data_IF_914185234971
#
_entry.id   IF_914185234971
#
_cell.length_a   1.000
_cell.length_b   1.000
_cell.length_c   1.000
_cell.angle_alpha   90.00
_cell.angle_beta   90.00
_cell.angle_gamma   90.00
#
_symmetry.space_group_name_H-M   'P 1'
#
loop_
_entity.id
_entity.type
_entity.pdbx_description
1 polymer ?
#
# COMPACT_ATOMS: atom_id res chain seq x y z
N UNK A 1 -4.51 -10.23 -15.06
CA UNK A 1 -4.30 -8.65 -14.05
C UNK A 1 -3.43 -8.28 -12.95
N UNK A 2 -2.26 -7.96 -13.60
CA UNK A 2 -1.22 -7.14 -12.64
C UNK A 2 -1.10 -6.48 -11.37
N UNK A 3 -0.54 -6.74 -10.06
CA UNK A 3 -1.10 -5.75 -9.32
C UNK A 3 0.20 -5.04 -9.23
N UNK A 4 0.34 -3.64 -8.81
CA UNK A 4 1.63 -2.93 -8.53
C UNK A 4 0.97 -2.04 -7.47
N UNK A 5 2.60 -2.08 -6.37
CA UNK A 5 2.58 -1.39 -5.27
C UNK A 5 3.41 -0.54 -5.26
N UNK A 6 3.36 0.87 -5.13
CA UNK A 6 4.47 2.02 -5.36
C UNK A 6 5.66 1.81 -6.22
N UNK A 7 4.71 1.29 -7.19
CA UNK A 7 5.73 0.87 -8.56
C UNK A 7 6.52 -0.23 -8.56
N UNK A 8 6.57 -0.67 -7.61
CA UNK A 8 6.92 -3.00 -7.24
C UNK A 8 5.60 -3.81 -7.63
N UNK A 9 5.72 -4.63 -8.57
CA UNK A 9 5.07 -6.00 -8.71
C UNK A 9 4.59 -6.61 -7.68
N UNK A 10 3.41 -6.77 -7.00
CA UNK A 10 3.18 -7.40 -6.15
C UNK A 10 2.75 -8.87 -6.19
N UNK A 11 3.26 -9.60 -5.86
CA UNK A 11 3.06 -11.32 -5.55
C UNK A 11 1.76 -11.67 -4.89
N UNK A 12 0.89 -12.63 -5.85
CA UNK A 12 -0.31 -13.18 -4.58
C UNK A 12 -0.25 -13.72 -3.75
N UNK A 13 -0.50 -13.26 -2.45
CA UNK A 13 -0.69 -14.04 -1.33
C UNK A 13 -2.26 -14.37 -0.92
N UNK A 14 -2.24 -15.48 -0.47
CA UNK A 14 -3.69 -15.76 -0.30
C UNK A 14 -3.72 -15.28 0.86
N UNK A 15 -5.20 -14.42 1.30
CA UNK A 15 -6.11 -13.26 1.99
C UNK A 15 -5.30 -12.34 1.78
N UNK A 16 -4.71 -11.56 0.89
CA UNK A 16 -4.08 -10.51 0.37
C UNK A 16 -3.12 -9.74 2.08
N UNK A 17 -2.63 -8.70 1.21
CA UNK A 17 -1.65 -8.35 2.58
C UNK A 17 -2.44 -7.03 3.39
N UNK A 18 -1.51 -6.85 4.82
CA UNK A 18 -2.38 -6.20 5.36
C UNK A 18 -1.76 -5.00 5.73
N UNK A 19 -2.12 -3.87 5.62
CA UNK A 19 -1.26 -2.36 5.56
C UNK A 19 -1.62 -2.39 7.45
N UNK A 20 0.01 -2.20 7.66
CA UNK A 20 0.09 -1.49 8.84
C UNK A 20 0.94 0.04 9.36
N UNK A 21 0.10 0.55 10.00
CA UNK A 21 0.03 1.95 9.80
C UNK A 21 1.41 2.36 11.09
N UNK A 22 2.27 2.62 11.01
CA UNK A 22 3.16 2.95 12.00
C UNK A 22 2.90 4.41 13.05
N UNK A 23 2.55 5.01 11.69
CA UNK A 23 1.57 6.31 12.74
C UNK A 23 -0.11 5.78 13.17
N UNK A 24 -0.14 5.97 13.87
CA UNK A 24 -1.91 5.55 14.34
C UNK A 24 -2.43 6.66 13.72
N UNK A 25 -3.56 6.29 12.90
CA UNK A 25 -5.06 7.17 12.72
C UNK A 25 -6.37 6.82 13.26
N UNK A 26 -7.07 7.50 13.43
CA UNK A 26 -8.35 7.43 13.87
C UNK A 26 -9.63 7.61 12.28
N UNK A 27 -9.81 8.19 12.08
CA UNK A 27 -10.55 8.89 10.86
C UNK A 27 -9.96 8.60 9.68
N UNK A 28 -10.45 8.14 8.56
CA UNK A 28 -9.84 8.66 7.13
C UNK A 28 -11.47 8.60 6.61
N UNK A 29 -11.11 9.03 4.95
CA UNK A 29 -11.81 9.45 4.15
C UNK A 29 -11.51 8.71 2.65
N UNK A 30 -12.90 7.81 2.36
CA UNK A 30 -12.80 7.26 1.01
C UNK A 30 -13.28 8.03 -0.26
N UNK A 31 -12.96 8.31 -1.50
CA UNK A 31 -13.38 8.46 -2.61
C UNK A 31 -13.55 7.33 -3.51
N UNK A 32 -14.35 7.24 -4.26
CA UNK A 32 -14.32 6.29 -5.73
C UNK A 32 -14.89 6.75 -6.79
N UNK A 33 -14.12 7.30 -7.76
CA UNK A 33 -14.09 8.14 -9.25
C UNK A 33 -14.33 7.11 -10.35
N UNK A 34 -15.48 7.08 -10.74
CA UNK A 34 -15.77 5.62 -11.85
C UNK A 34 -15.37 6.83 -13.27
N UNK A 35 -14.26 6.38 -13.85
CA UNK A 35 -14.03 6.92 -15.37
C UNK A 35 -14.64 6.38 -16.13
N UNK A 36 -15.16 7.24 -17.48
CA UNK A 36 -15.65 6.66 -18.40
C UNK A 36 -14.96 5.54 -19.39
N UNK A 37 -14.13 5.21 -19.46
CA UNK A 37 -13.49 4.03 -19.99
C UNK A 37 -14.13 2.19 -19.00
N UNK A 38 -14.45 2.70 -17.85
CA UNK A 38 -14.31 2.00 -16.98
C UNK A 38 -13.75 1.35 -16.03
N UNK A 39 -12.64 2.09 -15.85
CA UNK A 39 -11.32 2.21 -14.96
C UNK A 39 -12.61 2.64 -13.65
N UNK A 40 -11.64 2.31 -12.78
CA UNK A 40 -12.08 2.85 -11.10
C UNK A 40 -10.35 3.75 -10.69
N UNK A 41 -10.63 4.84 -9.97
CA UNK A 41 -9.63 5.59 -9.34
C UNK A 41 -10.25 5.52 -7.77
N UNK A 42 -9.96 4.71 -7.03
CA UNK A 42 -10.03 4.68 -5.45
C UNK A 42 -8.97 5.66 -4.51
N UNK A 43 -9.38 6.51 -3.91
CA UNK A 43 -8.61 7.59 -2.91
C UNK A 43 -8.95 7.38 -1.36
N UNK A 44 -7.80 7.45 -0.80
CA UNK A 44 -8.27 7.18 1.04
C UNK A 44 -7.14 8.29 1.12
N UNK A 45 -7.81 8.87 2.30
CA UNK A 45 -7.33 10.39 2.86
C UNK A 45 -7.49 9.78 4.42
N UNK A 46 -6.29 9.90 5.19
CA UNK A 46 -5.79 9.58 6.63
C UNK A 46 -5.43 10.85 7.20
N UNK A 47 -6.28 10.93 8.72
CA UNK A 47 -5.86 12.02 9.25
C UNK A 47 -4.53 11.54 10.21
N UNK A 48 -3.86 10.24 9.73
CA UNK A 48 -2.09 10.82 9.76
C UNK A 48 -1.34 11.55 8.94
N UNK A 49 -1.75 11.81 7.77
CA UNK A 49 -1.63 12.27 6.67
C UNK A 49 -0.74 11.20 5.81
N UNK A 50 -1.30 9.97 5.66
CA UNK A 50 -1.19 9.43 4.91
C UNK A 50 -2.27 8.98 3.77
N UNK A 51 -2.27 9.04 2.59
CA UNK A 51 -2.83 9.24 1.33
C UNK A 51 -2.95 7.56 0.07
N UNK A 52 -3.11 6.94 0.30
CA UNK A 52 -3.77 5.76 -0.75
C UNK A 52 -4.61 5.95 -1.88
N UNK A 53 -3.82 6.06 -3.09
CA UNK A 53 -4.48 5.73 -4.75
C UNK A 53 -4.45 4.71 -5.13
N UNK A 54 -5.33 3.89 -5.39
CA UNK A 54 -5.36 3.13 -5.84
C UNK A 54 -6.10 3.22 -7.23
N UNK A 55 -5.50 2.81 -8.71
CA UNK A 55 -6.18 2.70 -10.22
C UNK A 55 -6.25 1.13 -10.43
N UNK A 56 -7.59 1.20 -10.88
CA UNK A 56 -7.88 -0.49 -10.85
C UNK A 56 -8.59 -0.02 -12.65
N UNK A 57 -7.46 -0.95 -13.70
CA UNK A 57 -7.64 -0.85 -15.21
C UNK A 57 -8.41 -2.55 -15.10
N UNK A 58 -8.64 -2.55 -16.72
CA UNK A 58 -8.33 -4.01 -16.96
C UNK A 58 -7.35 -4.74 -17.07
N UNK A 59 -6.12 -4.57 -16.94
CA UNK A 59 -5.15 -5.05 -17.22
C UNK A 59 -4.40 -5.06 -15.88
N UNK A 60 -4.39 -4.04 -14.90
CA UNK A 60 -3.60 -4.27 -13.64
C UNK A 60 -4.02 -3.37 -12.78
N UNK A 61 -3.97 -3.40 -11.93
CA UNK A 61 -4.35 -3.06 -10.10
C UNK A 61 -3.33 -2.12 -10.18
N UNK A 62 -3.17 -0.53 -9.86
CA UNK A 62 -1.90 0.01 -9.26
C UNK A 62 -1.92 0.94 -8.14
N UNK A 63 -1.49 0.51 -6.80
CA UNK A 63 -1.76 1.86 -5.95
C UNK A 63 0.12 1.90 -5.38
N UNK A 64 -0.60 3.70 -5.22
CA UNK A 64 0.42 4.50 -4.68
C UNK A 64 0.14 5.18 -3.62
N UNK A 65 1.27 4.89 -2.45
CA UNK A 65 1.00 5.81 -0.96
C UNK A 65 2.08 6.58 -1.23
N UNK A 66 1.61 7.77 -0.64
CA UNK A 66 2.54 9.27 -0.43
C UNK A 66 3.76 9.18 1.21
N UNK A 67 4.24 7.64 1.11
CA UNK A 67 5.02 6.93 2.26
C UNK A 67 5.65 6.46 1.81
N UNK A 68 6.68 6.31 2.37
CA UNK A 68 8.21 5.03 2.06
C UNK A 68 7.12 3.94 2.67
N UNK A 69 7.28 2.43 2.32
CA UNK A 69 6.83 1.26 2.44
C UNK A 69 8.00 0.20 2.65
N UNK A 70 7.38 -0.65 3.58
CA UNK A 70 8.56 -1.88 3.76
C UNK A 70 7.71 -3.19 3.28
N UNK A 71 7.97 -3.94 2.79
CA UNK A 71 7.14 -4.95 2.20
C UNK A 71 7.08 -6.59 2.45
N UNK A 72 6.64 -6.98 3.96
CA UNK A 72 6.85 -8.36 4.02
C UNK A 72 6.20 -8.93 3.50
N UNK A 73 6.82 -9.73 2.59
CA UNK A 73 5.86 -10.95 1.97
C UNK A 73 6.12 -12.11 2.84
N UNK A 74 6.79 -12.59 4.03
CA UNK A 74 6.75 -13.44 4.71
C UNK A 74 5.50 -13.30 5.41
N UNK A 75 4.60 -12.48 6.42
CA UNK A 75 3.94 -12.60 6.93
C UNK A 75 2.99 -11.70 6.72
N UNK A 76 2.42 -11.53 5.08
CA UNK A 76 1.55 -10.56 4.28
C UNK A 76 1.20 -9.23 4.64
N UNK A 77 2.50 -8.48 4.84
CA UNK A 77 2.18 -7.06 5.68
C UNK A 77 3.22 -6.18 4.77
N UNK A 78 2.11 -5.07 4.77
CA UNK A 78 2.91 -3.79 4.05
C UNK A 78 2.52 -2.77 5.43
N UNK A 79 4.08 -2.26 5.94
CA UNK A 79 3.93 -1.32 6.83
C UNK A 79 4.06 0.12 5.95
N UNK A 80 3.45 0.79 6.31
CA UNK A 80 3.55 2.62 5.90
C UNK A 80 4.49 2.88 6.87
N UNK A 81 5.35 3.68 6.60
CA UNK A 81 6.52 3.98 7.36
C UNK A 81 6.25 6.04 7.99
N UNK A 82 6.83 6.14 9.13
CA UNK A 82 7.04 7.38 9.63
C UNK A 82 7.75 7.91 8.69
N UNK A 83 8.04 9.30 8.72
CA UNK A 83 9.13 10.13 8.09
C UNK A 83 10.27 9.79 8.93
N UNK A 84 11.84 9.32 8.34
CA UNK A 84 12.56 9.07 9.16
C UNK A 84 13.02 7.41 9.57
N UNK A 85 11.84 6.78 9.19
CA UNK A 85 11.89 5.39 9.77
C UNK A 85 12.59 5.13 8.45
N UNK A 86 13.47 3.79 8.82
CA UNK A 86 14.08 3.19 7.82
C UNK A 86 13.70 1.44 7.59
N UNK A 87 14.25 0.74 7.22
CA UNK A 87 13.83 -0.95 7.00
C UNK A 87 15.15 -1.61 6.53
N UNK A 88 14.79 -2.82 7.01
CA UNK A 88 15.97 -3.71 6.28
C UNK A 88 14.78 -5.00 5.89
N UNK A 89 15.04 -5.11 4.33
CA UNK A 89 14.39 -6.95 3.97
C UNK A 89 15.68 -7.51 4.51
N UNK A 90 15.13 -9.01 4.65
CA UNK A 90 15.57 -9.95 5.57
C UNK A 90 15.15 -11.18 3.85
N UNK A 91 16.14 -12.14 3.64
CA UNK A 91 15.98 -12.95 2.69
C UNK A 91 14.74 -14.31 2.50
N UNK A 92 14.33 -14.32 3.70
CA UNK A 92 13.50 -15.12 3.91
C UNK A 92 12.03 -13.99 3.53
N UNK A 93 12.08 -12.95 3.12
CA UNK A 93 10.89 -11.98 2.81
C UNK A 93 10.51 -11.19 3.95
N UNK A 94 10.84 -11.92 5.36
CA UNK A 94 10.37 -10.76 6.49
C UNK A 94 11.31 -9.23 6.04
N UNK A 95 10.43 -8.41 7.20
CA UNK A 95 11.40 -7.12 7.16
C UNK A 95 11.50 -6.60 8.70
N UNK A 96 12.66 -6.12 9.11
CA UNK A 96 13.05 -5.43 10.17
C UNK A 96 12.46 -3.75 9.89
N UNK A 97 11.84 -2.93 11.12
CA UNK A 97 11.76 -1.60 11.20
C UNK A 97 12.77 -1.38 12.30
N UNK A 98 13.78 -0.25 11.12
CA UNK A 98 14.76 0.64 11.94
C UNK A 98 14.01 2.30 12.09
N UNK A 99 14.42 2.64 13.97
CA UNK A 99 13.71 3.73 13.73
C UNK A 99 14.96 4.80 14.33
#
# INVERSE_FOLDING_TARGET
>A
MKIFLNGIEMQFAEGGYKYVFMKPYQHFKENTVNKENGDKMHIEFYDNGVQIRTLITKEEVATIINREIAIDTLNNKIYILEEGNEFRANPDGSVDILK
#
